data_IF_344874854562
#
_entry.id   IF_344874854562
#
_cell.length_a   1.000
_cell.length_b   1.000
_cell.length_c   1.000
_cell.angle_alpha   90.00
_cell.angle_beta   90.00
_cell.angle_gamma   90.00
#
_symmetry.space_group_name_H-M   'P 1'
#
loop_
_entity.id
_entity.type
_entity.pdbx_description
1 polymer ?
#
# COMPACT_ATOMS: atom_id res chain seq x y z
N UNK A 1 28.21 50.66 -24.63
CA UNK A 1 28.25 50.17 -23.49
C UNK A 1 28.50 49.05 -22.57
N UNK A 2 29.15 48.79 -22.45
CA UNK A 2 29.55 47.48 -22.14
C UNK A 2 29.90 47.99 -20.22
N UNK A 3 29.26 46.79 -19.33
CA UNK A 3 30.12 46.70 -18.14
C UNK A 3 29.22 45.53 -17.16
N UNK A 4 30.05 44.71 -17.23
CA UNK A 4 30.91 44.29 -16.13
C UNK A 4 30.24 43.62 -15.35
N UNK A 5 30.62 41.69 -14.86
CA UNK A 5 31.20 41.52 -14.22
C UNK A 5 30.88 41.33 -12.73
N UNK A 6 30.14 40.30 -12.13
CA UNK A 6 31.12 39.39 -10.73
C UNK A 6 31.32 40.75 -9.61
N UNK A 7 31.41 39.77 -8.00
CA UNK A 7 31.08 40.44 -7.03
C UNK A 7 31.10 39.55 -5.82
N UNK A 8 31.45 38.35 -6.05
CA UNK A 8 32.01 37.75 -5.06
C UNK A 8 32.02 37.89 -3.62
N UNK A 9 31.48 38.17 -2.18
CA UNK A 9 31.72 38.07 -1.03
C UNK A 9 30.80 38.19 0.37
N UNK A 10 30.52 37.28 0.82
CA UNK A 10 31.41 36.89 2.24
C UNK A 10 30.89 37.89 3.27
N UNK A 11 29.54 37.00 3.98
CA UNK A 11 29.03 37.20 5.48
C UNK A 11 29.53 36.31 6.31
N UNK A 12 31.04 36.23 6.58
CA UNK A 12 31.25 35.36 8.03
C UNK A 12 29.80 35.59 9.07
N UNK A 13 29.95 35.06 10.24
CA UNK A 13 30.41 34.64 11.34
C UNK A 13 29.58 33.42 12.21
N UNK A 14 30.35 32.48 12.37
CA UNK A 14 30.33 31.30 13.39
C UNK A 14 28.87 31.94 14.93
N UNK A 15 28.33 30.24 14.55
CA UNK A 15 27.74 29.49 15.76
C UNK A 15 28.65 28.47 16.08
N UNK A 16 29.57 28.05 16.11
CA UNK A 16 30.28 26.81 16.91
C UNK A 16 29.57 26.53 18.19
N UNK A 17 29.06 25.11 18.61
CA UNK A 17 28.81 24.30 19.76
C UNK A 17 28.85 22.94 19.28
N UNK A 18 30.02 22.33 20.23
CA UNK A 18 29.67 21.19 19.98
C UNK A 18 28.76 20.64 21.14
N UNK A 19 28.47 19.51 21.00
CA UNK A 19 27.80 18.34 21.82
C UNK A 19 28.29 17.17 21.70
N UNK A 20 29.43 16.65 21.51
CA UNK A 20 29.52 15.02 21.83
C UNK A 20 29.84 15.02 23.57
N UNK A 21 29.48 14.07 23.51
CA UNK A 21 29.17 13.00 25.38
C UNK A 21 28.27 12.47 25.28
N UNK A 22 28.48 11.09 25.46
CA UNK A 22 27.25 10.07 26.40
C UNK A 22 27.18 8.97 26.19
N UNK A 23 28.18 7.91 25.80
CA UNK A 23 28.60 6.79 26.21
C UNK A 23 28.34 6.32 27.37
N UNK A 24 26.64 5.80 28.30
CA UNK A 24 27.27 5.24 29.70
C UNK A 24 26.12 4.55 29.68
N UNK A 25 26.63 3.09 29.85
CA UNK A 25 26.01 1.90 30.22
C UNK A 25 25.28 2.27 31.69
N UNK A 26 23.74 1.52 31.99
CA UNK A 26 23.65 1.04 33.40
C UNK A 26 22.81 0.01 32.96
N UNK A 27 23.06 -0.90 33.36
CA UNK A 27 23.16 -1.81 34.42
C UNK A 27 21.38 -2.38 35.09
N UNK A 28 21.77 -3.45 34.74
CA UNK A 28 20.92 -4.72 35.68
C UNK A 28 20.03 -4.67 36.66
N UNK A 29 19.08 -4.01 36.43
CA UNK A 29 17.62 -4.29 37.67
C UNK A 29 17.46 -5.71 38.03
N UNK A 30 17.66 -5.95 39.26
CA UNK A 30 17.38 -7.64 39.75
C UNK A 30 16.00 -7.62 40.09
N UNK A 31 15.27 -8.84 39.55
CA UNK A 31 14.49 -9.45 39.50
C UNK A 31 13.98 -9.67 41.39
N UNK A 32 13.12 -8.99 41.77
CA UNK A 32 13.53 -9.35 43.26
C UNK A 32 12.00 -10.74 43.30
N UNK A 33 12.42 -11.70 43.17
CA UNK A 33 11.44 -12.96 43.99
C UNK A 33 10.51 -12.23 44.72
N UNK A 34 8.98 -12.40 44.83
CA UNK A 34 8.54 -12.75 45.47
C UNK A 34 7.43 -13.91 45.69
N UNK A 35 7.99 -14.99 45.98
CA UNK A 35 6.76 -16.24 45.99
C UNK A 35 6.00 -16.53 47.69
N UNK A 36 4.78 -16.28 47.24
CA UNK A 36 3.99 -16.70 48.11
C UNK A 36 2.45 -16.69 47.81
N UNK A 37 1.79 -17.34 46.88
CA UNK A 37 1.18 -19.13 46.62
C UNK A 37 -0.25 -18.45 47.44
N UNK A 38 -1.12 -18.74 46.62
CA UNK A 38 -2.23 -19.95 47.00
C UNK A 38 -3.37 -19.89 45.24
N UNK A 39 -3.17 -21.04 44.89
CA UNK A 39 -3.89 -21.46 43.43
C UNK A 39 -5.83 -21.78 43.43
N UNK A 40 -6.83 -22.13 43.17
CA UNK A 40 -6.58 -22.79 42.09
C UNK A 40 -7.75 -22.41 40.94
N UNK A 41 -7.77 -22.35 39.52
CA UNK A 41 -8.91 -23.18 38.91
C UNK A 41 -9.91 -21.95 38.34
N UNK A 42 -9.20 -21.80 37.22
CA UNK A 42 -10.40 -20.86 36.06
C UNK A 42 -9.51 -21.18 34.77
N UNK A 43 -9.52 -22.63 34.10
CA UNK A 43 -9.20 -23.09 32.22
C UNK A 43 -9.93 -22.09 31.84
N UNK A 44 -10.27 -20.47 31.47
CA UNK A 44 -10.95 -20.10 30.28
C UNK A 44 -10.23 -20.68 29.28
N UNK A 45 -10.88 -21.04 28.03
CA UNK A 45 -10.09 -21.29 26.91
C UNK A 45 -9.47 -20.50 26.30
N UNK A 46 -7.83 -20.78 26.11
CA UNK A 46 -7.27 -19.81 25.35
C UNK A 46 -7.86 -19.49 24.06
N UNK A 47 -8.48 -18.40 23.98
CA UNK A 47 -9.15 -17.93 22.40
C UNK A 47 -7.90 -18.05 21.72
N UNK A 48 -7.78 -19.29 21.19
CA UNK A 48 -6.75 -19.08 19.85
C UNK A 48 -7.57 -18.20 18.95
N UNK A 49 -6.82 -17.06 19.12
CA UNK A 49 -7.14 -15.77 17.59
C UNK A 49 -7.18 -16.95 16.63
N UNK A 50 -8.17 -17.60 16.02
CA UNK A 50 -8.27 -18.11 14.55
C UNK A 50 -7.70 -17.20 13.69
N UNK A 51 -6.05 -17.31 13.12
CA UNK A 51 -5.90 -16.63 12.08
C UNK A 51 -6.67 -17.05 10.80
N UNK A 52 -7.47 -16.39 10.63
CA UNK A 52 -7.99 -16.29 9.12
C UNK A 52 -7.21 -17.10 8.33
N UNK A 53 -7.01 -17.79 8.05
CA UNK A 53 -6.13 -18.84 7.14
C UNK A 53 -6.20 -17.92 5.81
N UNK A 54 -5.01 -16.82 6.12
CA UNK A 54 -4.32 -16.07 4.51
C UNK A 54 -3.86 -16.88 3.88
N UNK A 55 -3.81 -17.20 2.82
CA UNK A 55 -3.85 -18.08 1.77
C UNK A 55 -2.13 -18.53 1.63
N UNK A 56 -1.51 -17.45 2.01
CA UNK A 56 0.35 -17.66 2.19
C UNK A 56 -0.14 -16.58 3.89
N UNK A 57 0.91 -17.49 4.68
CA UNK A 57 1.42 -16.67 5.78
C UNK A 57 2.28 -15.73 5.45
N UNK A 58 2.51 -14.63 6.22
CA UNK A 58 3.06 -12.96 6.30
C UNK A 58 4.44 -12.93 6.45
N UNK A 59 4.69 -13.66 7.10
CA UNK A 59 6.46 -14.79 7.57
C UNK A 59 6.72 -15.34 6.33
N UNK A 60 6.29 -16.18 5.54
CA UNK A 60 6.71 -16.81 4.54
C UNK A 60 6.59 -16.17 3.55
N UNK A 61 5.62 -14.92 2.87
CA UNK A 61 5.77 -14.16 1.82
C UNK A 61 6.76 -13.08 1.85
N UNK A 62 7.60 -12.55 2.99
CA UNK A 62 8.24 -11.48 3.27
C UNK A 62 9.57 -12.22 3.24
N UNK A 63 9.83 -13.93 3.74
CA UNK A 63 11.20 -14.94 3.49
C UNK A 63 10.86 -14.88 2.06
N UNK A 64 10.23 -15.34 0.85
CA UNK A 64 10.03 -15.54 -0.43
C UNK A 64 10.29 -13.61 -1.08
N UNK A 65 10.07 -13.09 -0.36
CA UNK A 65 10.14 -11.87 -0.85
C UNK A 65 12.43 -11.59 -1.08
N UNK A 66 12.47 -12.14 0.17
CA UNK A 66 14.28 -11.64 0.27
C UNK A 66 14.96 -12.59 -0.61
N UNK A 67 14.51 -14.25 -0.49
CA UNK A 67 14.48 -15.06 -1.65
C UNK A 67 15.19 -14.62 -3.33
N UNK A 68 13.69 -14.42 -3.75
CA UNK A 68 13.48 -13.06 -5.00
C UNK A 68 14.36 -12.08 -5.11
N UNK A 69 14.56 -11.86 -4.40
CA UNK A 69 15.32 -10.19 -4.53
C UNK A 69 17.45 -10.48 -4.41
N UNK A 70 17.23 -11.89 -3.48
CA UNK A 70 19.28 -12.53 -3.59
C UNK A 70 19.01 -13.19 -5.10
N UNK A 71 18.39 -13.84 -5.48
CA UNK A 71 17.78 -14.71 -6.89
C UNK A 71 18.35 -13.17 -8.06
N UNK A 72 18.04 -12.01 -7.73
CA UNK A 72 17.81 -10.93 -8.96
C UNK A 72 18.39 -9.57 -8.54
N UNK A 73 19.62 -9.85 -7.92
CA UNK A 73 20.21 -8.77 -7.13
C UNK A 73 21.01 -8.07 -8.67
N UNK A 74 21.63 -8.55 -9.84
CA UNK A 74 21.97 -8.15 -10.72
C UNK A 74 20.56 -7.14 -11.69
N UNK A 75 19.13 -7.17 -11.61
CA UNK A 75 18.39 -6.40 -12.22
C UNK A 75 18.08 -4.84 -11.69
N UNK A 76 17.82 -4.05 -12.21
CA UNK A 76 17.40 -2.79 -11.74
C UNK A 76 16.07 -2.31 -12.25
N UNK A 77 15.32 -1.64 -11.82
CA UNK A 77 14.26 -0.49 -12.29
C UNK A 77 12.87 -1.61 -12.80
N UNK A 78 12.57 -1.54 -14.13
CA UNK A 78 11.45 -2.04 -14.06
C UNK A 78 12.08 -3.59 -14.00
N UNK A 79 12.86 -4.04 -14.85
CA UNK A 79 13.41 -5.67 -15.16
C UNK A 79 13.35 -5.98 -14.00
N UNK A 80 13.95 -5.46 -12.52
CA UNK A 80 13.70 -6.18 -11.16
C UNK A 80 12.24 -6.54 -11.32
N UNK A 81 11.36 -5.65 -11.21
CA UNK A 81 10.30 -5.45 -10.81
C UNK A 81 9.01 -6.53 -12.10
N UNK A 82 9.42 -6.96 -12.36
CA UNK A 82 8.90 -7.60 -13.70
C UNK A 82 9.51 -9.23 -13.11
N UNK A 83 10.92 -9.60 -13.08
CA UNK A 83 11.16 -10.83 -12.48
C UNK A 83 10.64 -10.97 -10.88
N UNK A 84 11.11 -10.12 -9.77
CA UNK A 84 10.66 -9.72 -8.94
C UNK A 84 9.02 -10.74 -8.90
N UNK A 85 8.22 -9.98 -9.74
CA UNK A 85 6.83 -10.65 -10.18
C UNK A 85 6.42 -12.04 -10.27
N UNK A 86 7.48 -12.40 -11.16
CA UNK A 86 7.33 -13.80 -11.56
C UNK A 86 8.41 -14.62 -10.82
N UNK A 87 8.98 -14.62 -9.63
CA UNK A 87 9.66 -15.52 -9.25
C UNK A 87 8.61 -15.80 -7.75
N UNK A 88 8.32 -14.08 -7.55
CA UNK A 88 7.33 -14.41 -5.72
C UNK A 88 5.80 -15.40 -6.58
N UNK A 89 4.98 -15.11 -7.67
CA UNK A 89 4.31 -15.87 -8.18
C UNK A 89 4.31 -17.19 -8.79
N UNK A 90 5.94 -17.68 -8.75
CA UNK A 90 6.32 -18.75 -8.99
C UNK A 90 6.11 -19.64 -7.71
N UNK A 91 6.76 -19.04 -6.81
CA UNK A 91 6.64 -19.51 -5.17
C UNK A 91 5.44 -20.31 -4.84
N UNK A 92 4.42 -19.17 -5.28
CA UNK A 92 3.10 -19.51 -4.56
C UNK A 92 2.17 -19.78 -5.73
N UNK A 93 2.38 -21.13 -6.78
CA UNK A 93 1.50 -20.95 -8.04
C UNK A 93 0.08 -21.57 -7.55
N UNK A 94 -0.41 -22.07 -6.45
CA UNK A 94 -1.99 -21.92 -5.77
C UNK A 94 -2.38 -20.56 -5.96
N UNK A 95 -1.98 -19.79 -5.47
CA UNK A 95 -2.42 -18.36 -4.96
C UNK A 95 -2.16 -16.96 -6.17
N UNK A 96 -2.77 -16.40 -6.84
CA UNK A 96 -3.21 -15.17 -7.18
C UNK A 96 -2.59 -14.22 -6.86
N UNK A 97 -1.12 -13.54 -6.59
CA UNK A 97 -0.35 -12.59 -5.74
C UNK A 97 -0.80 -11.39 -6.48
N UNK A 98 -0.80 -11.35 -8.16
CA UNK A 98 -1.00 -9.78 -8.65
C UNK A 98 -1.79 -10.05 -9.97
N UNK A 99 -1.87 -8.99 -10.23
CA UNK A 99 -3.08 -8.99 -11.87
C UNK A 99 -2.61 -9.44 -12.08
N UNK A 100 -3.10 -10.67 -13.29
CA UNK A 100 -2.32 -11.56 -14.87
C UNK A 100 -3.26 -11.29 -15.50
N UNK A 101 -3.25 -11.17 -16.86
CA UNK A 101 -3.97 -10.98 -17.66
C UNK A 101 -5.19 -9.70 -17.85
N UNK A 102 -4.76 -8.75 -17.08
CA UNK A 102 -5.70 -7.77 -17.19
C UNK A 102 -6.69 -8.13 -16.02
N UNK A 103 -6.77 -9.35 -15.63
CA UNK A 103 -7.74 -9.46 -14.09
C UNK A 103 -7.07 -9.38 -12.57
N UNK A 104 -7.81 -9.20 -12.08
CA UNK A 104 -6.92 -9.33 -10.09
C UNK A 104 -7.15 -10.22 -9.64
N UNK A 105 -6.99 -10.59 -8.48
CA UNK A 105 -7.37 -11.65 -7.82
C UNK A 105 -8.54 -11.80 -7.73
N UNK A 106 -9.43 -11.28 -7.28
CA UNK A 106 -10.77 -11.96 -7.29
C UNK A 106 -11.75 -11.85 -9.11
N UNK A 107 -10.80 -12.26 -9.65
CA UNK A 107 -11.76 -12.37 -11.29
C UNK A 107 -12.05 -11.15 -11.84
N UNK A 108 -11.81 -9.81 -11.14
CA UNK A 108 -12.28 -8.70 -12.10
C UNK A 108 -11.42 -8.10 -12.92
N UNK A 109 -12.08 -7.09 -13.99
CA UNK A 109 -11.08 -6.58 -14.96
C UNK A 109 -10.26 -5.38 -14.19
N UNK A 110 -8.84 -5.69 -13.77
CA UNK A 110 -8.54 -4.43 -13.57
C UNK A 110 -8.63 -2.68 -14.26
N UNK A 111 -8.78 -1.92 -13.43
CA UNK A 111 -9.06 -0.35 -13.98
C UNK A 111 -8.42 -0.02 -15.26
N UNK A 112 -6.98 -0.44 -15.31
CA UNK A 112 -6.49 -0.27 -16.44
C UNK A 112 -7.03 -1.29 -17.92
N UNK A 113 -7.50 -2.72 -17.84
CA UNK A 113 -8.06 -3.31 -18.25
C UNK A 113 -9.50 -2.70 -18.81
N UNK A 114 -10.37 -2.52 -17.51
CA UNK A 114 -11.90 -1.94 -17.83
C UNK A 114 -12.35 -0.77 -18.50
N UNK A 115 -10.73 -0.21 -18.24
CA UNK A 115 -10.73 1.43 -19.15
C UNK A 115 -10.59 1.10 -20.65
N UNK A 116 -9.50 0.18 -21.19
CA UNK A 116 -8.93 -0.62 -22.20
C UNK A 116 -10.65 -0.80 -23.10
N UNK A 117 -11.03 -1.56 -22.78
CA UNK A 117 -12.47 -2.71 -22.90
C UNK A 117 -13.25 -1.04 -22.92
N UNK A 118 -13.46 -0.12 -22.03
CA UNK A 118 -14.74 0.69 -22.20
C UNK A 118 -14.24 1.58 -23.47
N UNK A 119 -12.82 1.71 -23.74
CA UNK A 119 -12.37 2.73 -24.72
C UNK A 119 -12.90 2.22 -26.14
N UNK A 120 -12.32 0.98 -26.62
CA UNK A 120 -12.81 -0.13 -27.93
C UNK A 120 -14.07 -0.04 -27.78
N UNK A 121 -15.27 -0.27 -26.96
CA UNK A 121 -16.55 0.05 -27.15
C UNK A 121 -17.08 1.13 -27.09
N UNK A 122 -16.44 2.18 -26.93
CA UNK A 122 -16.82 3.66 -27.51
C UNK A 122 -16.48 4.27 -28.58
N UNK A 123 -15.28 3.74 -28.81
CA UNK A 123 -14.33 4.47 -29.79
C UNK A 123 -15.55 4.06 -30.83
N UNK A 124 -16.22 2.55 -31.01
CA UNK A 124 -16.95 1.99 -31.75
C UNK A 124 -18.15 3.13 -32.80
N UNK A 125 -18.61 3.84 -31.41
CA UNK A 125 -19.99 4.56 -31.25
C UNK A 125 -19.69 6.35 -31.98
N UNK A 126 -18.37 6.91 -32.80
CA UNK A 126 -17.77 8.02 -33.21
C UNK A 126 -18.80 9.14 -31.90
N UNK A 127 -18.79 8.92 -31.02
CA UNK A 127 -19.00 9.61 -30.07
C UNK A 127 -18.09 11.24 -29.32
N UNK A 128 -18.58 12.43 -29.27
CA UNK A 128 -17.31 13.18 -29.19
C UNK A 128 -17.89 13.94 -27.47
N UNK A 129 -16.52 14.39 -27.03
CA UNK A 129 -16.90 15.63 -26.02
C UNK A 129 -17.28 14.97 -24.80
N UNK A 130 -18.73 15.82 -24.08
CA UNK A 130 -19.26 15.35 -23.16
C UNK A 130 -20.10 14.00 -23.00
N UNK A 131 -20.40 13.87 -24.34
CA UNK A 131 -21.18 12.67 -24.21
C UNK A 131 -20.34 11.69 -24.30
N UNK A 132 -18.92 11.38 -24.85
CA UNK A 132 -18.16 10.18 -24.79
C UNK A 132 -17.40 9.88 -23.62
N UNK A 133 -16.74 10.96 -22.69
CA UNK A 133 -16.52 11.04 -21.12
C UNK A 133 -18.11 10.43 -20.61
N UNK A 134 -19.27 10.80 -20.90
CA UNK A 134 -20.56 9.83 -19.71
C UNK A 134 -20.79 8.92 -20.49
N UNK A 135 -20.24 8.26 -21.75
CA UNK A 135 -20.50 6.65 -21.95
C UNK A 135 -19.41 5.90 -21.65
N UNK A 136 -17.99 6.66 -21.17
CA UNK A 136 -16.84 5.78 -20.54
C UNK A 136 -16.77 5.57 -19.29
N UNK A 137 -17.33 6.69 -18.61
CA UNK A 137 -17.75 6.85 -17.27
C UNK A 137 -18.58 5.96 -16.82
N UNK A 138 -19.75 5.54 -17.52
CA UNK A 138 -21.32 4.73 -17.65
C UNK A 138 -20.39 3.35 -17.71
N UNK A 139 -19.68 2.81 -18.85
CA UNK A 139 -19.24 1.97 -19.06
C UNK A 139 -18.08 1.07 -18.11
N UNK A 140 -17.79 2.04 -17.70
CA UNK A 140 -16.43 1.83 -16.59
C UNK A 140 -17.22 1.19 -14.93
N UNK A 141 -18.39 2.38 -15.02
CA UNK A 141 -19.19 1.99 -13.37
C UNK A 141 -20.04 1.07 -13.88
N UNK A 142 -19.88 0.17 -15.10
CA UNK A 142 -21.04 -0.89 -15.03
C UNK A 142 -19.66 -2.04 -14.82
N UNK A 143 -18.28 -1.84 -15.26
CA UNK A 143 -17.88 -2.63 -15.02
C UNK A 143 -17.13 -3.10 -13.76
N UNK A 144 -17.01 -1.61 -13.04
CA UNK A 144 -16.00 -1.55 -11.51
C UNK A 144 -17.31 -0.94 -10.73
N UNK A 145 -18.45 -1.56 -10.70
CA UNK A 145 -18.89 -0.38 -9.50
C UNK A 145 -18.37 -0.64 -7.72
N UNK A 146 -17.16 -1.31 -7.53
CA UNK A 146 -16.84 -1.57 -6.96
C UNK A 146 -15.53 -0.29 -6.72
N UNK A 147 -15.14 0.34 -7.53
CA UNK A 147 -14.41 1.20 -7.90
C UNK A 147 -15.36 2.70 -8.43
N UNK A 148 -16.61 2.71 -8.69
CA UNK A 148 -17.15 3.79 -8.66
C UNK A 148 -17.79 4.12 -6.94
N UNK A 149 -18.17 3.10 -6.16
CA UNK A 149 -18.01 3.22 -5.24
C UNK A 149 -17.44 3.73 -4.11
N UNK A 150 -16.02 3.50 -4.19
CA UNK A 150 -15.24 3.85 -3.55
C UNK A 150 -14.59 5.38 -4.38
N UNK A 151 -15.01 5.88 -5.42
CA UNK A 151 -15.09 6.91 -5.55
C UNK A 151 -16.03 8.14 -5.09
N UNK A 152 -17.22 7.46 -4.97
CA UNK A 152 -18.52 8.50 -4.19
C UNK A 152 -17.63 8.69 -2.49
N UNK A 153 -17.51 7.50 -2.01
CA UNK A 153 -16.81 7.51 -0.40
C UNK A 153 -15.72 8.82 -0.44
N UNK A 154 -14.71 8.44 -1.71
CA UNK A 154 -13.22 9.56 -1.07
C UNK A 154 -14.49 10.90 -1.40
N UNK A 155 -15.52 11.45 -2.22
CA UNK A 155 -15.92 12.55 -3.04
C UNK A 155 -16.40 13.00 -0.87
N UNK A 156 -17.42 12.06 -0.95
CA UNK A 156 -17.85 12.59 0.38
C UNK A 156 -17.04 12.62 1.91
N UNK A 157 -15.82 11.55 1.67
CA UNK A 157 -14.91 12.28 3.00
C UNK A 157 -14.07 13.75 2.88
N UNK A 158 -13.98 13.67 1.81
CA UNK A 158 -13.28 15.19 1.47
C UNK A 158 -14.34 16.11 1.74
N UNK A 159 -15.37 16.46 1.04
CA UNK A 159 -16.45 17.71 1.64
C UNK A 159 -16.52 17.49 3.42
N UNK A 160 -16.22 16.04 3.73
CA UNK A 160 -16.02 16.45 5.45
C UNK A 160 -14.69 16.95 5.78
N UNK A 161 -14.13 17.27 4.90
CA UNK A 161 -12.78 18.23 5.00
C UNK A 161 -11.41 16.73 5.77
N UNK A 162 -11.49 15.33 5.19
CA UNK A 162 -11.02 14.62 5.78
C UNK A 162 -9.54 14.25 4.38
N UNK A 163 -8.40 14.56 5.48
CA UNK A 163 -7.78 13.70 3.79
C UNK A 163 -6.38 12.94 4.95
N UNK A 164 -4.95 12.61 4.05
CA UNK A 164 -3.69 11.87 4.38
C UNK A 164 -4.97 10.74 4.94
N UNK A 165 -4.45 10.10 6.05
CA UNK A 165 -4.94 8.28 6.58
C UNK A 165 -5.93 8.79 7.43
N UNK A 166 -6.63 9.56 7.77
CA UNK A 166 -7.90 10.06 7.85
C UNK A 166 -9.29 9.79 6.66
N UNK A 167 -8.50 10.24 5.86
CA UNK A 167 -9.33 9.90 4.41
C UNK A 167 -9.59 8.46 4.10
N UNK A 168 -8.32 7.99 4.12
CA UNK A 168 -8.13 6.54 4.06
C UNK A 168 -9.10 5.34 5.03
N UNK A 169 -8.86 5.89 6.19
CA UNK A 169 -10.35 5.07 7.13
C UNK A 169 -11.57 5.52 6.51
N UNK A 170 -11.88 6.80 6.38
CA UNK A 170 -12.86 6.68 6.34
C UNK A 170 -13.85 6.50 4.73
N UNK A 171 -13.21 6.55 3.70
CA UNK A 171 -12.91 5.36 2.42
C UNK A 171 -13.36 3.99 2.88
N UNK A 172 -12.82 3.32 3.68
CA UNK A 172 -12.48 1.99 3.57
C UNK A 172 -13.54 1.68 4.75
N UNK A 173 -14.20 2.62 5.88
CA UNK A 173 -15.75 2.42 6.32
C UNK A 173 -16.40 2.24 5.56
N UNK A 174 -16.66 3.66 4.65
CA UNK A 174 -17.83 3.68 3.74
C UNK A 174 -17.70 2.65 2.56
N UNK A 175 -17.06 1.68 2.15
CA UNK A 175 -16.39 1.04 1.31
C UNK A 175 -16.64 -0.40 2.07
N UNK A 176 -17.06 -0.83 2.86
CA UNK A 176 -17.53 -1.90 4.31
C UNK A 176 -18.79 -1.62 4.25
N UNK A 177 -19.46 -0.54 4.62
CA UNK A 177 -21.11 -0.37 5.18
C UNK A 177 -21.60 -0.92 3.51
N UNK A 178 -20.94 0.04 2.34
CA UNK A 178 -22.14 -0.39 1.17
C UNK A 178 -21.69 -1.79 0.46
N UNK A 179 -21.14 -2.51 1.47
CA UNK A 179 -21.28 -4.37 1.00
C UNK A 179 -22.31 -5.21 1.85
N UNK A 180 -22.53 -4.71 3.23
CA UNK A 180 -22.99 -4.99 4.22
C UNK A 180 -24.58 -4.97 3.87
#
# INVERSE_FOLDING_TARGET
MFSSSEGLTMRSVLIVSAFLLGMSASAQAQDATSAKAVAPAGAGPAVVATAAEEPIPRAERAKARQDCLSENLALSGTDLRAAMRGCMQAKFPGVRLYAQDGLTRDGKPTAVAARAACKSEVDGRDLQGSERIAALTACFNAKRPDLAQRAECRKEARARGLDGADLRKAVESCAREARG
#
